data_IF_769424438768
#
_entry.id   IF_769424438768
#
_cell.length_a   1.000
_cell.length_b   1.000
_cell.length_c   1.000
_cell.angle_alpha   90.00
_cell.angle_beta   90.00
_cell.angle_gamma   90.00
#
_symmetry.space_group_name_H-M   'P 1'
#
loop_
_entity.id
_entity.type
_entity.pdbx_description
1 polymer ?
#
# COMPACT_ATOMS: atom_id res chain seq x y z
N UNK A 1 -4.41 -1.48 20.57
CA UNK A 1 -5.40 -1.83 19.87
C UNK A 1 -5.57 -3.26 19.63
N UNK A 2 -6.64 -4.15 19.85
CA UNK A 2 -6.97 -5.07 19.34
C UNK A 2 -7.38 -4.70 17.89
N UNK A 3 -7.38 -6.14 16.62
CA UNK A 3 -8.39 -5.63 15.66
C UNK A 3 -9.81 -5.95 15.72
N UNK A 4 -10.26 -6.15 16.83
CA UNK A 4 -11.45 -6.69 17.29
C UNK A 4 -11.64 -5.07 17.81
N UNK A 5 -11.13 -4.62 18.75
CA UNK A 5 -11.56 -3.48 19.35
C UNK A 5 -11.90 -2.28 18.42
N UNK A 6 -11.07 -2.23 17.47
CA UNK A 6 -11.03 -1.10 16.61
C UNK A 6 -11.94 -1.47 15.84
N UNK A 7 -12.32 -2.71 15.53
CA UNK A 7 -13.60 -2.58 14.40
C UNK A 7 -15.13 -2.17 15.23
N UNK A 8 -15.16 -2.59 16.80
CA UNK A 8 -15.95 -2.82 17.79
C UNK A 8 -16.21 -0.60 17.89
N UNK A 9 -15.24 -0.06 17.77
CA UNK A 9 -15.03 1.25 18.10
C UNK A 9 -15.72 1.73 16.75
N UNK A 10 -15.33 1.75 15.31
CA UNK A 10 -15.62 1.90 14.12
C UNK A 10 -17.10 1.50 13.95
N UNK A 11 -17.81 0.68 13.98
CA UNK A 11 -19.27 0.05 14.08
C UNK A 11 -19.82 0.94 14.85
N UNK A 12 -19.48 1.41 16.17
CA UNK A 12 -20.38 2.43 16.94
C UNK A 12 -20.23 3.58 16.31
N UNK A 13 -19.33 3.88 16.22
CA UNK A 13 -19.42 5.58 15.40
C UNK A 13 -20.27 5.61 13.84
N UNK A 14 -19.76 4.29 13.56
CA UNK A 14 -20.80 4.51 12.07
C UNK A 14 -22.42 4.19 11.98
N UNK A 15 -22.50 3.45 13.30
CA UNK A 15 -24.18 3.43 13.35
C UNK A 15 -25.14 4.85 13.84
N UNK A 16 -24.39 5.77 14.04
CA UNK A 16 -24.75 7.32 13.96
C UNK A 16 -24.98 7.72 12.67
N UNK A 17 -24.56 7.37 11.81
CA UNK A 17 -23.99 8.23 10.45
C UNK A 17 -25.33 7.65 9.43
N UNK A 18 -25.53 8.82 8.68
CA UNK A 18 -26.28 8.14 7.38
C UNK A 18 -25.66 7.29 6.35
N UNK A 19 -26.05 6.55 6.14
CA UNK A 19 -25.50 5.19 5.45
C UNK A 19 -26.06 6.04 3.82
N UNK A 20 -26.31 6.68 3.06
CA UNK A 20 -26.22 8.02 1.59
C UNK A 20 -24.82 8.46 1.85
N UNK A 21 -24.20 8.68 2.87
CA UNK A 21 -22.94 9.62 2.80
C UNK A 21 -21.65 8.74 3.12
N UNK A 22 -20.54 9.51 2.18
CA UNK A 22 -19.55 8.95 2.12
C UNK A 22 -18.59 8.97 3.51
N UNK A 23 -17.90 7.25 3.75
CA UNK A 23 -17.12 7.31 4.77
C UNK A 23 -15.66 7.53 5.02
N UNK A 24 -15.11 8.28 5.38
CA UNK A 24 -13.83 8.52 5.37
C UNK A 24 -13.44 8.05 6.76
N UNK A 25 -11.90 6.81 6.86
CA UNK A 25 -11.21 6.93 7.20
C UNK A 25 -9.73 7.19 7.38
N UNK A 26 -9.90 8.26 8.36
CA UNK A 26 -8.26 8.76 8.83
C UNK A 26 -7.13 7.81 9.32
N UNK A 27 -6.10 7.53 9.05
CA UNK A 27 -5.04 6.76 9.62
C UNK A 27 -4.26 6.31 8.37
N UNK A 28 -3.29 4.99 9.65
CA UNK A 28 -2.09 4.51 9.05
C UNK A 28 -2.53 2.73 9.00
N UNK A 29 -3.49 2.44 7.90
CA UNK A 29 -3.93 0.82 8.04
C UNK A 29 -3.06 0.67 6.67
N UNK A 30 -3.03 -0.59 6.38
CA UNK A 30 -2.02 -1.63 5.78
C UNK A 30 -3.32 -2.16 4.71
N UNK A 31 -2.77 -2.74 3.56
CA UNK A 31 -3.76 -3.37 2.55
C UNK A 31 -4.98 -3.98 3.30
N UNK A 32 -4.24 -5.22 4.20
CA UNK A 32 -5.44 -6.37 4.74
C UNK A 32 -6.47 -5.04 5.67
N UNK A 33 -6.18 -4.11 6.21
CA UNK A 33 -7.12 -3.29 7.14
C UNK A 33 -7.72 -2.30 6.02
N UNK A 34 -7.43 -1.88 5.48
CA UNK A 34 -8.33 -1.44 4.05
C UNK A 34 -9.60 -2.17 3.61
N UNK A 35 -9.00 -3.42 2.88
CA UNK A 35 -9.82 -4.67 2.52
C UNK A 35 -10.92 -4.83 3.60
N UNK A 36 -10.86 -4.89 4.93
CA UNK A 36 -11.13 -5.39 5.81
C UNK A 36 -12.21 -4.35 6.16
N UNK A 37 -11.90 -3.20 6.02
CA UNK A 37 -12.69 -1.62 6.43
C UNK A 37 -14.04 -1.22 5.20
N UNK A 38 -13.09 -1.54 4.23
CA UNK A 38 -13.89 -1.40 2.64
C UNK A 38 -14.94 -2.26 2.69
N UNK A 39 -15.22 -3.42 2.91
CA UNK A 39 -15.83 -4.73 2.74
C UNK A 39 -16.98 -4.98 3.67
N UNK A 40 -16.55 -4.88 5.35
CA UNK A 40 -17.07 -5.16 6.31
C UNK A 40 -17.69 -3.85 7.30
N UNK A 41 -16.95 -2.59 7.05
CA UNK A 41 -17.60 -1.19 7.83
C UNK A 41 -18.53 -0.32 6.46
N UNK A 42 -17.97 -0.61 5.02
CA UNK A 42 -18.57 0.11 4.07
C UNK A 42 -17.74 1.65 4.01
N UNK A 43 -16.29 1.28 4.51
CA UNK A 43 -15.32 2.52 4.49
C UNK A 43 -15.56 2.83 2.83
N UNK A 44 -15.56 4.11 2.49
CA UNK A 44 -14.77 4.54 1.06
C UNK A 44 -13.84 5.59 0.51
N UNK A 45 -13.35 6.29 1.92
CA UNK A 45 -12.31 6.82 1.61
C UNK A 45 -10.81 6.44 2.60
N UNK A 46 -9.61 6.79 2.35
CA UNK A 46 -8.54 6.34 3.01
C UNK A 46 -7.71 7.36 2.33
N UNK A 47 -6.90 7.48 3.64
CA UNK A 47 -5.42 8.64 3.30
C UNK A 47 -4.12 8.20 2.65
N UNK A 48 -3.34 8.64 2.58
CA UNK A 48 -1.66 8.04 2.37
C UNK A 48 -0.63 7.58 3.37
N UNK A 49 -1.32 7.39 4.76
CA UNK A 49 -0.68 7.62 5.88
C UNK A 49 -0.09 6.41 6.24
N UNK A 50 -0.52 4.98 5.34
CA UNK A 50 0.29 3.80 5.33
C UNK A 50 1.65 3.97 4.93
N UNK A 51 1.33 4.89 3.09
CA UNK A 51 2.36 5.20 2.35
C UNK A 51 4.20 5.79 2.73
N UNK A 52 3.47 6.71 3.43
CA UNK A 52 4.47 8.40 4.49
C UNK A 52 4.93 6.65 5.23
N UNK A 53 4.57 6.06 6.17
CA UNK A 53 4.73 5.60 7.21
C UNK A 53 6.15 4.23 6.57
N UNK A 54 5.36 3.72 5.76
CA UNK A 54 5.89 2.54 5.13
C UNK A 54 7.48 2.65 4.47
N UNK A 55 7.56 4.42 3.89
CA UNK A 55 8.70 5.18 3.16
C UNK A 55 9.66 5.47 4.07
N UNK A 56 9.20 5.65 5.29
CA UNK A 56 10.14 6.39 6.58
C UNK A 56 10.77 5.12 7.11
N UNK A 57 10.19 3.80 6.93
CA UNK A 57 10.50 2.86 7.64
C UNK A 57 11.48 2.18 6.70
N UNK A 58 11.53 2.65 5.39
CA UNK A 58 12.49 1.84 4.28
C UNK A 58 12.04 0.93 3.35
N UNK A 59 10.97 0.77 3.32
CA UNK A 59 9.87 -0.38 3.13
C UNK A 59 9.27 0.00 1.82
N UNK A 60 9.08 -0.69 0.31
CA UNK A 60 8.95 -0.83 -0.60
C UNK A 60 7.44 -2.07 -0.31
N UNK A 61 6.30 -0.97 -1.12
CA UNK A 61 5.03 -2.00 -1.44
C UNK A 61 5.30 -2.63 -2.42
N UNK A 62 4.93 -4.06 -3.09
CA UNK A 62 4.79 -4.05 -4.40
C UNK A 62 2.83 -4.86 -4.29
N UNK A 63 2.43 -4.45 -5.57
CA UNK A 63 1.03 -5.01 -5.97
C UNK A 63 1.23 -5.44 -7.08
N UNK A 64 0.23 -6.85 -7.21
CA UNK A 64 0.06 -7.88 -8.00
C UNK A 64 -0.98 -7.99 -8.22
N UNK A 65 -1.27 -6.84 -9.48
CA UNK A 65 -2.74 -7.29 -10.20
C UNK A 65 -2.63 -8.50 -10.73
N UNK A 66 -4.16 -8.90 -9.75
CA UNK A 66 -4.30 -10.21 -9.99
C UNK A 66 -6.16 -10.39 -10.36
N UNK A 67 -6.37 -9.94 -11.25
CA UNK A 67 -8.35 -10.09 -11.94
C UNK A 67 -8.97 -11.25 -11.89
N UNK A 68 -8.34 -12.51 -11.16
CA UNK A 68 -9.41 -13.47 -11.02
C UNK A 68 -9.40 -14.03 -9.13
N UNK A 69 -9.09 -12.85 -8.55
CA UNK A 69 -8.82 -12.63 -6.72
C UNK A 69 -10.07 -12.03 -6.56
N UNK A 70 -10.54 -13.00 -5.74
CA UNK A 70 -11.83 -12.01 -4.71
C UNK A 70 -11.70 -11.13 -3.76
N UNK A 71 -12.68 -10.20 -3.60
CA UNK A 71 -12.29 -9.20 -3.05
C UNK A 71 -11.57 -9.63 -1.34
N UNK A 72 -12.12 -10.24 -0.83
CA UNK A 72 -11.87 -10.77 0.65
C UNK A 72 -10.72 -10.95 0.54
N UNK A 73 -9.97 -11.71 -0.35
CA UNK A 73 -8.28 -12.10 -0.55
C UNK A 73 -7.25 -11.16 -1.33
N UNK A 74 -7.84 -10.20 -1.81
CA UNK A 74 -7.22 -9.27 -2.22
C UNK A 74 -5.98 -8.23 -1.67
N UNK A 75 -5.80 -8.10 -0.07
CA UNK A 75 -4.55 -7.74 0.44
C UNK A 75 -3.36 -9.07 -0.05
N UNK A 76 -3.67 -9.87 -0.41
CA UNK A 76 -2.78 -10.98 -0.66
C UNK A 76 -1.98 -11.07 -1.72
N UNK A 77 -2.40 -9.97 -2.21
CA UNK A 77 -1.76 -9.52 -3.84
C UNK A 77 -0.54 -8.55 -3.61
N UNK A 78 -0.62 -7.80 -2.15
CA UNK A 78 0.02 -7.08 -1.72
C UNK A 78 1.65 -7.43 -0.83
N UNK A 79 2.85 -7.20 -1.11
CA UNK A 79 3.71 -7.43 -0.71
C UNK A 79 4.29 -6.86 -0.25
N UNK A 80 5.79 -6.84 0.49
CA UNK A 80 6.54 -5.76 1.48
C UNK A 80 7.88 -5.81 0.78
N UNK A 81 8.57 -5.00 0.39
CA UNK A 81 10.38 -5.27 0.55
C UNK A 81 10.58 -4.38 1.91
N UNK A 82 11.67 -5.06 2.61
CA UNK A 82 11.94 -4.02 3.60
C UNK A 82 13.73 -3.98 3.13
N UNK A 83 14.22 -2.75 2.85
CA UNK A 83 15.48 -2.52 2.57
C UNK A 83 16.41 -2.57 3.80
N UNK A 84 15.90 -2.70 4.79
CA UNK A 84 16.58 -2.23 6.21
C UNK A 84 17.58 -3.44 6.73
N UNK A 85 15.96 -5.05 6.40
CA UNK A 85 16.33 -5.95 6.84
C UNK A 85 16.94 -7.20 5.94
N UNK A 86 16.86 -6.84 4.60
CA UNK A 86 17.31 -7.70 3.74
C UNK A 86 18.60 -7.01 2.93
N UNK A 87 19.54 -6.51 3.70
CA UNK A 87 20.55 -5.47 3.04
C UNK A 87 21.28 -6.11 2.40
N UNK A 88 21.50 -7.71 2.77
CA UNK A 88 22.51 -8.67 2.23
C UNK A 88 22.23 -8.67 0.91
N UNK A 89 21.00 -9.59 1.19
CA UNK A 89 20.25 -10.20 -0.57
C UNK A 89 20.44 -8.81 -1.11
N UNK A 90 20.12 -7.47 -1.01
CA UNK A 90 19.34 -6.71 -2.00
C UNK A 90 20.67 -5.82 -2.76
N UNK A 91 21.85 -6.19 -2.11
CA UNK A 91 22.86 -5.34 -2.31
C UNK A 91 23.71 -6.00 -3.97
N UNK A 92 23.54 -7.06 -3.95
CA UNK A 92 23.67 -7.77 -5.46
C UNK A 92 22.68 -7.69 -6.14
N UNK A 93 21.61 -7.15 -5.79
CA UNK A 93 20.31 -7.38 -7.00
C UNK A 93 20.19 -6.37 -7.52
N UNK A 94 20.59 -6.00 -9.24
CA UNK A 94 20.79 -5.00 -9.83
C UNK A 94 19.54 -4.89 -10.78
N UNK A 95 18.36 -5.92 -10.70
CA UNK A 95 17.07 -5.66 -11.23
C UNK A 95 16.09 -4.12 -10.33
N UNK A 96 15.60 -3.64 -11.33
CA UNK A 96 14.13 -2.54 -11.10
C UNK A 96 13.34 -3.41 -10.16
N UNK A 97 13.14 -2.01 -9.09
CA UNK A 97 12.28 -2.50 -7.96
C UNK A 97 10.96 -3.86 -8.13
N UNK A 98 10.04 -3.11 -9.70
CA UNK A 98 8.97 -3.90 -9.98
C UNK A 98 9.35 -3.61 -11.66
N UNK A 99 9.15 -4.25 -12.39
CA UNK A 99 9.40 -4.40 -13.57
C UNK A 99 7.98 -4.01 -14.31
N UNK A 100 6.84 -4.05 -13.78
CA UNK A 100 5.19 -4.47 -14.22
C UNK A 100 4.63 -2.60 -13.85
N UNK A 101 5.64 -1.79 -12.74
CA UNK A 101 5.36 -0.89 -12.26
C UNK A 101 5.10 0.70 -12.94
N UNK A 102 4.81 1.24 -13.33
CA UNK A 102 4.74 2.53 -14.27
C UNK A 102 5.49 3.29 -13.72
N UNK A 103 5.70 3.57 -12.24
CA UNK A 103 6.37 4.87 -11.87
C UNK A 103 7.70 5.16 -12.43
N UNK A 104 8.24 6.42 -11.88
CA UNK A 104 9.41 6.79 -12.39
C UNK A 104 10.96 5.97 -11.97
N UNK A 105 10.49 5.55 -10.47
CA UNK A 105 11.52 5.10 -9.68
C UNK A 105 11.60 3.53 -10.70
N UNK A 106 10.84 2.87 -11.05
CA UNK A 106 10.80 1.58 -11.45
C UNK A 106 11.65 1.77 -13.42
N UNK A 107 10.59 2.98 -14.15
CA UNK A 107 10.81 3.10 -15.51
C UNK A 107 12.24 3.49 -15.91
N UNK A 108 13.28 4.31 -14.74
CA UNK A 108 14.27 4.59 -14.78
C UNK A 108 15.28 3.46 -14.27
N UNK A 109 16.53 3.55 -14.49
CA UNK A 109 17.87 2.54 -14.23
C UNK A 109 18.17 2.60 -12.69
N UNK A 110 17.10 2.77 -11.78
CA UNK A 110 16.88 2.46 -10.09
C UNK A 110 16.93 1.20 -9.54
N UNK A 111 17.83 0.76 -9.48
CA UNK A 111 18.31 -0.72 -9.14
C UNK A 111 17.64 -1.06 -7.57
N UNK A 112 17.25 -1.80 -7.20
CA UNK A 112 17.23 -2.50 -6.06
C UNK A 112 18.62 -2.12 -4.90
N UNK A 113 19.67 -2.83 -5.28
CA UNK A 113 20.58 -2.78 -4.96
C UNK A 113 21.13 -0.63 -4.61
N UNK A 114 21.23 0.08 -5.86
CA UNK A 114 21.16 1.36 -5.61
C UNK A 114 20.16 1.96 -4.56
N UNK A 115 18.96 1.06 -4.34
CA UNK A 115 18.38 1.76 -3.25
C UNK A 115 18.57 1.59 -1.81
N UNK A 116 19.03 -0.10 -2.12
CA UNK A 116 19.38 -0.34 -0.95
C UNK A 116 20.64 0.31 -0.37
N UNK A 117 21.54 0.84 -1.14
CA UNK A 117 22.66 1.97 -0.78
C UNK A 117 21.82 3.39 -0.55
N UNK A 118 21.13 3.92 -1.12
CA UNK A 118 20.80 5.11 -1.15
C UNK A 118 19.33 5.25 1.17
N UNK A 119 19.58 3.63 1.54
CA UNK A 119 18.25 4.01 1.88
C UNK A 119 19.65 3.17 3.43
N UNK A 120 20.44 2.70 3.10
CA UNK A 120 21.32 2.51 3.96
C UNK A 120 22.37 3.52 4.56
N UNK A 121 22.84 4.76 3.69
CA UNK A 121 23.26 6.21 4.15
C UNK A 121 22.47 6.68 4.17
N UNK A 122 21.41 6.74 4.59
CA UNK A 122 20.48 7.78 4.60
C UNK A 122 20.18 8.84 4.13
N UNK A 123 20.54 8.35 2.48
CA UNK A 123 19.97 9.59 1.46
C UNK A 123 18.83 9.82 1.38
N UNK A 124 18.25 10.89 1.39
CA UNK A 124 16.71 11.42 0.89
C UNK A 124 16.22 11.62 -0.35
N UNK A 125 17.42 10.90 -1.20
CA UNK A 125 16.78 10.70 -2.51
C UNK A 125 16.11 9.37 -2.41
N UNK A 126 16.57 8.30 -1.67
CA UNK A 126 16.14 7.21 -1.05
C UNK A 126 15.23 6.93 -1.03
N UNK A 127 14.30 7.80 -0.06
CA UNK A 127 12.85 7.98 0.27
C UNK A 127 12.02 8.81 -0.51
N UNK A 128 12.51 9.56 -1.45
CA UNK A 128 11.83 10.29 -2.68
C UNK A 128 11.51 9.23 -3.20
N UNK A 129 12.32 7.96 -4.15
CA UNK A 129 12.00 7.42 -5.07
C UNK A 129 11.62 6.14 -4.50
N UNK A 130 11.46 5.66 -3.23
CA UNK A 130 10.51 5.08 -2.52
C UNK A 130 9.07 5.30 -2.31
N UNK A 131 9.12 6.66 -2.01
CA UNK A 131 7.88 7.70 -1.91
C UNK A 131 6.67 7.21 -3.03
N UNK A 132 7.41 8.34 -4.34
CA UNK A 132 7.09 8.11 -5.39
C UNK A 132 6.57 6.27 -5.94
N UNK A 133 7.48 5.80 -5.61
CA UNK A 133 6.92 4.29 -5.83
C UNK A 133 5.84 3.53 -4.97
N UNK A 134 5.58 3.76 -3.71
CA UNK A 134 4.87 3.19 -2.60
C UNK A 134 3.35 4.24 -3.23
N UNK A 135 3.30 5.08 -3.77
CA UNK A 135 2.15 5.77 -4.06
C UNK A 135 1.51 5.60 -5.31
N UNK A 136 2.31 5.51 -5.79
CA UNK A 136 1.93 4.69 -7.52
C UNK A 136 1.32 3.26 -6.89
N UNK A 137 2.45 2.29 -6.08
CA UNK A 137 1.45 0.77 -5.86
C UNK A 137 0.00 0.90 -5.19
N UNK A 138 -0.04 1.83 -4.37
CA UNK A 138 -1.19 2.33 -3.42
C UNK A 138 -2.42 2.80 -4.63
N UNK A 139 -2.28 3.70 -5.51
CA UNK A 139 -3.20 3.44 -6.41
C UNK A 139 -3.33 2.95 -7.51
N UNK A 140 -2.72 1.74 -7.74
CA UNK A 140 -2.73 0.70 -8.67
C UNK A 140 -3.68 -0.34 -7.35
N UNK A 141 -2.92 -0.40 -6.18
CA UNK A 141 -4.27 -1.38 -5.42
C UNK A 141 -5.60 -0.93 -5.14
N UNK A 142 -5.85 0.21 -5.48
CA UNK A 142 -7.33 0.79 -4.81
C UNK A 142 -7.84 0.93 -6.28
N UNK A 143 -7.38 1.29 -7.74
CA UNK A 143 -7.62 0.60 -8.63
C UNK A 143 -8.33 -1.14 -8.44
N UNK A 144 -7.39 -1.70 -8.56
CA UNK A 144 -7.66 -3.36 -8.27
C UNK A 144 -9.04 -3.38 -7.14
N UNK A 145 -8.76 -2.95 -6.11
CA UNK A 145 -9.94 -2.96 -5.10
C UNK A 145 -10.99 -2.93 -5.54
N UNK A 146 -11.33 -1.69 -6.27
CA UNK A 146 -12.66 -1.22 -6.62
C UNK A 146 -12.84 -2.21 -7.94
N UNK A 147 -12.08 -2.43 -8.70
CA UNK A 147 -12.63 -3.81 -9.85
C UNK A 147 -13.17 -4.97 -8.70
N UNK A 148 -12.60 -5.45 -8.11
CA UNK A 148 -12.54 -6.70 -7.24
C UNK A 148 -14.33 -6.50 -6.63
N UNK A 149 -14.73 -5.30 -6.30
CA UNK A 149 -15.54 -4.77 -5.32
C UNK A 149 -16.79 -4.66 -6.18
N UNK A 150 -16.50 -4.83 -7.85
CA UNK A 150 -17.47 -4.44 -8.70
C UNK A 150 -17.95 -2.81 -8.78
N UNK A 151 -17.49 -2.00 -8.30
CA UNK A 151 -17.69 -0.42 -7.68
C UNK A 151 -16.41 0.47 -9.38
N UNK A 152 -16.81 -0.39 -10.13
CA UNK A 152 -16.17 0.39 -11.39
C UNK A 152 -16.01 1.50 -11.68
N UNK A 153 -15.96 3.05 -11.61
CA UNK A 153 -16.32 4.02 -12.11
C UNK A 153 -15.30 4.19 -13.64
N UNK A 154 -15.73 4.15 -14.42
CA UNK A 154 -14.59 4.36 -15.89
C UNK A 154 -14.54 5.54 -15.86
#
# INVERSE_FOLDING_TARGET
MSSVEFQQIVDASLASLSPNKMRYLPGCFAPKQIVSAAIHLGIDLFDSSYVCHITDEGKALLFCDNTSIKAENFAETCQVIDFKTLKLDLKSDFSVLDKNCPCYTCQKPFTRAYLCHLIAVDEILGQILLMIHNMTQMNLFFKGLRRALGKVCD
#
